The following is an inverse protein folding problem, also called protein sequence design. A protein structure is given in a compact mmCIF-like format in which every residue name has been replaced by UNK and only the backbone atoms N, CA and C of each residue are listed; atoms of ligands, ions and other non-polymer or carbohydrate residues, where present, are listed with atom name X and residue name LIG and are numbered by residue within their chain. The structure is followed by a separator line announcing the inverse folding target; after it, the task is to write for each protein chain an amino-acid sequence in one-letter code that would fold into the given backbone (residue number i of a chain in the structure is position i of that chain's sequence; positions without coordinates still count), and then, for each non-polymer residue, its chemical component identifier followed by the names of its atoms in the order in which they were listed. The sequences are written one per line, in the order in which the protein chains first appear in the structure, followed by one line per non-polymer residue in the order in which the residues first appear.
data_IF_901829085608
#
_entry.id   IF_901829085608
#
_cell.length_a   1.000
_cell.length_b   1.000
_cell.length_c   1.000
_cell.angle_alpha   90.00
_cell.angle_beta   90.00
_cell.angle_gamma   90.00
#
_symmetry.space_group_name_H-M   'P 1'
#
loop_
_entity.id
_entity.type
_entity.pdbx_description
1 polymer ?
#
# COMPACT_ATOMS: atom_id res chain seq x y z
N UNK A 1 -48.73 1.77 -10.53
CA UNK A 1 -47.47 2.36 -9.97
C UNK A 1 -46.98 1.54 -9.05
N UNK A 2 -46.23 0.79 -8.77
CA UNK A 2 -45.64 0.45 -8.00
C UNK A 2 -44.14 1.33 -6.97
N UNK A 3 -44.17 2.04 -6.03
CA UNK A 3 -43.12 2.51 -5.65
C UNK A 3 -42.70 2.14 -4.29
N UNK A 4 -41.44 0.65 -4.62
CA UNK A 4 -40.59 0.51 -3.85
C UNK A 4 -39.29 1.30 -4.10
N UNK A 5 -39.52 2.36 -3.28
CA UNK A 5 -38.27 3.16 -2.29
C UNK A 5 -38.00 2.25 -1.62
N UNK A 6 -36.55 1.55 -1.69
CA UNK A 6 -35.51 1.24 -0.65
C UNK A 6 -35.30 1.70 0.27
N UNK A 7 -34.96 2.35 1.04
CA UNK A 7 -34.60 2.79 1.82
C UNK A 7 -32.99 2.27 2.12
N UNK A 8 -32.48 3.65 0.95
CA UNK A 8 -30.82 3.32 1.02
C UNK A 8 -31.04 4.64 2.35
N UNK A 9 -30.65 4.26 3.59
CA UNK A 9 -30.31 5.64 4.52
C UNK A 9 -28.64 5.99 4.16
N UNK A 10 -28.04 7.23 4.34
CA UNK A 10 -26.76 7.23 4.34
C UNK A 10 -25.76 6.12 5.14
N UNK A 11 -25.01 5.37 3.98
CA UNK A 11 -24.16 5.12 5.03
C UNK A 11 -23.51 5.82 5.54
N UNK A 12 -23.62 6.12 7.04
CA UNK A 12 -22.89 6.90 7.87
C UNK A 12 -21.32 6.91 7.79
N UNK A 13 -20.66 8.46 7.28
CA UNK A 13 -19.43 8.19 7.39
C UNK A 13 -18.86 8.12 8.41
N UNK A 14 -17.54 6.78 8.73
CA UNK A 14 -17.23 6.76 9.70
C UNK A 14 -15.84 7.60 10.02
N UNK A 15 -15.46 7.90 9.62
CA UNK A 15 -14.65 9.75 10.11
C UNK A 15 -14.68 10.24 10.93
N UNK A 16 -13.78 10.79 11.44
CA UNK A 16 -13.81 11.78 12.92
C UNK A 16 -12.68 11.89 12.75
N UNK A 17 -12.27 13.53 13.16
CA UNK A 17 -11.07 14.41 13.57
C UNK A 17 -11.15 13.89 14.84
N UNK A 18 -11.29 13.04 15.75
CA UNK A 18 -11.47 13.03 17.38
C UNK A 18 -11.07 11.50 17.30
N UNK A 19 -10.59 10.70 15.90
CA UNK A 19 -9.93 8.98 15.94
C UNK A 19 -8.68 9.45 16.10
N UNK A 20 -7.92 8.75 16.65
CA UNK A 20 -5.99 9.02 17.17
C UNK A 20 -5.51 8.03 17.09
N UNK A 21 -4.70 7.18 16.41
CA UNK A 21 -3.79 6.09 16.75
C UNK A 21 -2.39 6.80 16.76
N UNK A 22 -1.80 6.94 18.20
CA UNK A 22 -0.42 7.47 18.23
C UNK A 22 -0.12 6.29 18.41
N UNK A 23 1.42 6.40 18.15
CA UNK A 23 2.86 5.27 18.69
C UNK A 23 3.87 6.67 19.12
N UNK A 24 3.85 6.55 20.35
CA UNK A 24 5.06 7.05 21.32
C UNK A 24 6.19 6.59 21.59
N UNK A 25 5.96 4.92 21.54
CA UNK A 25 7.43 4.29 21.45
C UNK A 25 7.05 2.98 21.70
N UNK A 26 8.23 2.08 22.40
CA UNK A 26 8.16 0.75 21.96
C UNK A 26 8.10 0.06 20.89
N UNK A 27 8.10 -1.15 20.72
CA UNK A 27 8.34 -1.90 19.77
C UNK A 27 6.69 -2.97 19.05
N UNK A 28 6.48 -1.94 17.98
CA UNK A 28 5.26 -2.45 17.50
C UNK A 28 5.63 -3.87 16.65
N UNK A 29 4.62 -4.98 16.33
CA UNK A 29 4.85 -5.96 14.96
C UNK A 29 3.67 -6.00 14.48
N UNK A 30 3.43 -5.54 13.48
CA UNK A 30 1.93 -6.01 12.88
C UNK A 30 1.59 -6.93 11.67
N UNK A 31 0.87 -7.94 11.92
CA UNK A 31 0.21 -8.91 11.02
C UNK A 31 -1.17 -8.71 10.31
N UNK A 32 -1.55 -8.18 9.81
CA UNK A 32 -2.81 -7.92 9.26
C UNK A 32 -3.38 -8.43 7.81
N UNK A 33 -5.22 -9.10 7.95
CA UNK A 33 -5.73 -9.34 7.12
C UNK A 33 -5.84 -8.02 6.14
N UNK A 34 -6.24 -6.89 6.61
CA UNK A 34 -6.43 -6.00 6.16
C UNK A 34 -5.72 -4.75 6.63
N UNK A 35 -5.98 -3.48 6.68
CA UNK A 35 -4.70 -2.19 6.65
C UNK A 35 -3.87 -2.73 7.93
N UNK A 36 -2.56 -2.55 7.91
CA UNK A 36 -1.78 -2.48 9.14
C UNK A 36 -1.69 -1.48 10.15
N UNK A 37 -1.77 -0.49 9.71
CA UNK A 37 -2.38 0.78 10.85
C UNK A 37 -3.71 1.57 10.08
N UNK A 38 -4.54 1.26 10.51
CA UNK A 38 -5.96 1.68 10.12
C UNK A 38 -6.86 3.17 11.18
N UNK A 39 -6.85 4.35 11.16
CA UNK A 39 -7.40 4.86 11.49
C UNK A 39 -8.70 5.43 11.03
N UNK A 40 -10.10 5.57 11.33
CA UNK A 40 -11.01 6.38 10.85
C UNK A 40 -10.60 8.42 10.88
N UNK A 41 -9.73 8.43 11.60
CA UNK A 41 -8.66 9.88 12.00
C UNK A 41 -7.76 9.99 11.66
N UNK A 42 -6.94 10.51 12.36
CA UNK A 42 -5.76 10.60 12.68
C UNK A 42 -4.59 9.14 12.77
N UNK A 43 -2.96 9.71 12.28
CA UNK A 43 -2.37 8.60 12.48
C UNK A 43 -0.78 9.61 13.01
N UNK A 44 -0.07 9.32 14.09
CA UNK A 44 1.00 9.78 14.44
C UNK A 44 1.70 8.84 15.41
N UNK A 45 2.97 9.24 14.15
CA UNK A 45 4.38 8.43 14.96
C UNK A 45 4.93 9.32 15.74
N UNK A 46 5.60 9.47 16.65
CA UNK A 46 7.14 10.39 17.60
C UNK A 46 7.60 9.74 17.99
N UNK A 47 7.83 8.26 18.24
CA UNK A 47 8.69 7.40 18.51
C UNK A 47 8.71 6.13 18.16
N UNK A 48 9.78 4.98 18.81
CA UNK A 48 9.44 3.77 18.75
C UNK A 48 9.78 2.80 17.40
N UNK A 49 9.26 1.80 17.42
CA UNK A 49 10.18 1.07 15.81
C UNK A 49 8.54 0.01 15.49
N UNK A 50 7.80 0.91 14.54
CA UNK A 50 6.80 0.46 13.88
C UNK A 50 7.06 -0.49 12.43
N UNK A 51 6.83 -1.90 12.96
CA UNK A 51 7.33 -2.93 11.59
C UNK A 51 5.60 -3.47 11.48
N UNK A 52 5.59 -3.42 10.03
CA UNK A 52 4.17 -4.02 9.59
C UNK A 52 3.96 -4.41 8.12
N UNK A 53 2.69 -5.74 8.18
CA UNK A 53 2.55 -5.67 6.56
C UNK A 53 1.21 -6.19 6.84
N UNK A 54 0.45 -5.19 5.80
CA UNK A 54 -1.13 -5.40 5.51
C UNK A 54 -0.81 -6.44 4.11
N UNK A 55 -2.13 -7.57 4.03
CA UNK A 55 -2.03 -8.75 3.58
C UNK A 55 -3.68 -8.48 2.77
N UNK A 56 -3.66 -8.02 1.19
CA UNK A 56 -4.68 -7.75 0.44
C UNK A 56 -4.82 -7.20 -0.52
N UNK A 57 -5.50 -7.37 -1.60
CA UNK A 57 -4.88 -6.36 -2.83
C UNK A 57 -5.63 -5.50 -2.48
N UNK A 58 -6.86 -4.87 -1.63
CA UNK A 58 -7.45 -3.41 -1.54
C UNK A 58 -6.94 -3.11 -0.35
N UNK A 59 -6.21 -3.15 0.72
CA UNK A 59 -5.34 -2.85 1.61
C UNK A 59 -3.90 -2.56 1.30
N UNK A 60 -3.94 -1.08 2.53
CA UNK A 60 -2.52 -0.13 2.65
C UNK A 60 -1.92 -1.09 3.46
N UNK A 61 -0.68 -0.53 3.76
CA UNK A 61 0.06 -0.55 4.83
C UNK A 61 -0.25 0.71 6.30
N UNK A 62 -0.63 1.54 5.58
CA UNK A 62 -1.33 2.49 6.63
C UNK A 62 -2.56 3.46 5.93
N UNK A 63 -3.58 3.43 6.79
CA UNK A 63 -4.94 3.90 6.08
C UNK A 63 -5.03 5.25 6.86
N UNK A 64 -5.98 6.22 6.52
CA UNK A 64 -6.31 7.30 7.48
C UNK A 64 -7.20 7.54 6.74
N UNK A 65 -8.10 8.91 7.18
CA UNK A 65 -9.03 10.03 6.58
C UNK A 65 -8.57 11.16 6.22
N UNK A 66 -7.83 11.44 7.60
CA UNK A 66 -7.16 12.97 8.02
C UNK A 66 -5.84 13.37 7.31
N UNK A 67 -4.66 12.28 7.85
CA UNK A 67 -3.31 12.80 8.18
C UNK A 67 -2.82 11.60 8.67
N UNK A 68 -1.33 11.44 8.50
CA UNK A 68 -0.61 11.20 8.96
C UNK A 68 1.03 11.87 9.46
N UNK A 69 1.20 11.67 10.37
CA UNK A 69 2.57 12.55 10.90
C UNK A 69 3.31 11.87 11.38
N UNK A 70 4.80 12.05 11.22
CA UNK A 70 5.86 11.38 12.06
C UNK A 70 6.80 12.09 12.27
N UNK A 71 7.17 12.17 13.32
CA UNK A 71 8.27 13.10 13.72
C UNK A 71 9.58 12.29 14.55
N UNK A 72 9.00 11.22 14.52
CA UNK A 72 10.20 10.56 14.86
C UNK A 72 9.92 8.95 15.20
N UNK A 73 11.37 7.95 15.61
CA UNK A 73 11.03 6.47 15.16
C UNK A 73 11.57 6.02 14.31
N UNK A 74 11.33 4.56 14.36
CA UNK A 74 12.13 3.26 13.18
C UNK A 74 10.91 2.96 12.66
N UNK A 75 10.43 3.07 11.06
CA UNK A 75 9.06 2.28 10.60
C UNK A 75 9.22 1.83 9.22
N UNK A 76 8.74 0.63 9.50
CA UNK A 76 8.84 -0.09 7.80
C UNK A 76 6.99 -1.00 7.86
N UNK A 77 6.67 -0.35 6.62
CA UNK A 77 5.30 -0.95 6.68
C UNK A 77 5.36 -1.67 5.14
N UNK A 78 4.82 -2.71 5.01
CA UNK A 78 4.93 -2.92 4.10
C UNK A 78 2.99 -3.42 3.36
N UNK A 79 2.39 -3.16 2.23
CA UNK A 79 1.28 -3.62 1.70
C UNK A 79 1.39 -3.59 0.34
N UNK A 80 -0.17 -3.04 -0.50
CA UNK A 80 -0.49 -3.20 -1.25
C UNK A 80 -0.27 -1.97 -2.57
N UNK A 81 0.54 -2.37 -3.35
CA UNK A 81 0.51 -0.71 -4.16
C UNK A 81 -0.83 0.15 -4.96
N UNK A 82 -1.79 -0.69 -4.89
CA UNK A 82 -3.08 -0.57 -5.35
C UNK A 82 -3.67 0.83 -4.18
N UNK A 83 -3.62 1.08 -2.78
CA UNK A 83 -3.77 1.78 -2.38
C UNK A 83 -3.04 2.10 -1.26
N UNK A 84 -1.39 2.55 -1.70
CA UNK A 84 -0.64 2.91 -0.93
C UNK A 84 -0.55 3.95 -0.66
N UNK A 85 -0.59 4.28 0.76
CA UNK A 85 -0.42 5.62 1.31
C UNK A 85 0.76 5.90 1.79
N UNK A 86 1.48 6.88 2.27
CA UNK A 86 2.29 7.16 3.37
C UNK A 86 1.64 8.23 4.22
N UNK A 87 3.30 9.09 5.30
CA UNK A 87 2.78 10.00 5.43
C UNK A 87 2.80 11.04 4.97
N UNK A 88 1.88 12.37 5.70
CA UNK A 88 1.60 13.59 4.60
C UNK A 88 2.07 14.37 5.38
N UNK A 89 2.85 13.93 6.59
CA UNK A 89 3.75 15.59 6.60
C UNK A 89 4.58 15.21 8.01
N UNK A 90 5.78 15.82 8.36
CA UNK A 90 5.97 15.32 9.97
C UNK A 90 7.64 16.05 9.62
N UNK A 91 8.27 15.83 10.80
CA UNK A 91 9.88 16.63 10.87
C UNK A 91 10.95 15.55 10.79
N UNK A 92 10.44 13.65 10.67
CA UNK A 92 11.48 12.73 10.36
C UNK A 92 11.10 12.63 9.03
N UNK A 93 11.95 12.34 8.22
CA UNK A 93 11.84 12.02 6.75
C UNK A 93 11.32 10.96 6.30
N UNK A 94 10.55 10.80 5.49
CA UNK A 94 9.69 9.21 4.86
C UNK A 94 10.06 9.08 3.52
N UNK A 95 9.67 7.54 3.13
CA UNK A 95 9.46 7.58 1.96
C UNK A 95 8.51 6.41 1.85
N UNK A 96 7.96 6.48 0.43
CA UNK A 96 6.98 5.10 -0.33
C UNK A 96 8.06 4.74 -1.53
N UNK A 97 8.22 3.77 -1.05
CA UNK A 97 9.04 2.63 -2.14
C UNK A 97 8.24 2.12 -3.07
N UNK A 98 7.97 1.32 -4.29
CA UNK A 98 7.33 0.77 -4.73
C UNK A 98 8.49 -0.72 -5.21
N UNK A 99 9.05 -1.56 -3.65
CA UNK A 99 9.58 -2.75 -3.84
C UNK A 99 8.44 -3.56 -3.43
N UNK A 100 9.02 -5.30 -3.91
CA UNK A 100 7.42 -6.22 -3.96
C UNK A 100 8.41 -7.79 -3.79
N UNK A 101 7.99 -8.11 -2.84
CA UNK A 101 7.89 -9.40 -2.44
C UNK A 101 7.08 -10.79 -2.05
N UNK A 102 7.72 -11.81 -2.14
CA UNK A 102 6.66 -12.85 -1.47
C UNK A 102 6.65 -12.77 0.05
N UNK A 103 5.91 -13.93 0.26
CA UNK A 103 5.77 -13.94 1.78
C UNK A 103 6.69 -15.32 2.13
N UNK A 104 7.14 -14.57 3.24
CA UNK A 104 9.01 -14.69 3.92
C UNK A 104 10.02 -13.91 3.53
N UNK A 105 9.93 -13.18 2.90
CA UNK A 105 10.78 -12.06 2.34
C UNK A 105 11.10 -11.46 3.28
N UNK A 106 13.01 -11.14 3.07
CA UNK A 106 13.60 -10.53 3.69
C UNK A 106 13.75 -9.21 3.32
N UNK A 107 12.81 -8.03 4.23
CA UNK A 107 13.19 -6.34 3.54
C UNK A 107 13.90 -5.50 4.43
N UNK A 108 15.10 -5.00 3.78
CA UNK A 108 15.74 -4.41 4.86
C UNK A 108 15.90 -2.79 4.21
N UNK A 109 16.27 -1.62 5.27
CA UNK A 109 15.75 -0.19 5.09
C UNK A 109 17.97 -0.03 5.11
N UNK A 110 18.54 0.78 3.92
CA UNK A 110 19.81 1.00 4.54
C UNK A 110 19.82 2.60 3.66
N UNK A 111 20.72 3.66 4.62
CA UNK A 111 21.47 4.98 4.11
C UNK A 111 22.17 4.20 3.07
N UNK A 112 22.39 5.76 2.61
CA UNK A 112 23.32 5.82 1.25
C UNK A 112 25.11 5.15 1.53
N UNK A 113 25.21 4.87 2.64
CA UNK A 113 26.73 4.60 3.27
C UNK A 113 26.24 2.68 2.95
N UNK A 114 25.15 2.47 2.95
CA UNK A 114 25.38 0.63 3.42
C UNK A 114 24.65 0.59 4.69
N UNK A 115 24.40 1.03 5.41
CA UNK A 115 24.20 1.26 6.96
C UNK A 115 23.20 0.42 7.15
N UNK A 116 22.24 -0.56 7.47
CA UNK A 116 21.16 -1.11 7.71
C UNK A 116 20.43 -0.53 8.88
N UNK A 117 19.34 0.56 8.65
CA UNK A 117 18.67 1.15 9.47
C UNK A 117 17.48 0.59 10.38
N UNK A 118 16.86 -0.69 9.29
CA UNK A 118 16.03 -1.54 10.33
C UNK A 118 15.53 -2.48 8.83
N UNK A 119 15.67 -3.66 9.55
CA UNK A 119 14.80 -5.07 8.47
C UNK A 119 13.34 -5.36 9.10
N UNK A 120 13.27 -6.50 8.23
CA UNK A 120 12.20 -7.31 8.47
C UNK A 120 11.57 -8.50 7.80
N UNK A 121 11.08 -9.28 8.42
CA UNK A 121 10.85 -10.71 7.39
C UNK A 121 9.78 -10.26 7.09
N UNK A 122 8.71 -10.11 5.76
CA UNK A 122 7.56 -10.05 5.64
C UNK A 122 6.39 -11.03 6.19
N UNK A 123 5.62 -11.57 6.88
CA UNK A 123 4.99 -12.77 6.86
C UNK A 123 3.63 -13.25 5.57
N UNK A 124 3.74 -11.99 4.72
CA UNK A 124 2.87 -11.93 3.85
C UNK A 124 3.72 -11.19 2.53
N UNK A 125 2.80 -11.15 1.19
CA UNK A 125 3.40 -10.42 -0.05
C UNK A 125 2.93 -9.15 -0.04
N UNK A 126 3.99 -8.08 -0.25
CA UNK A 126 3.90 -7.08 -0.64
C UNK A 126 3.96 -6.43 -1.66
N UNK A 127 3.71 -5.30 -2.20
CA UNK A 127 4.14 -4.30 -3.60
C UNK A 127 4.40 -2.75 -3.28
N UNK A 128 4.33 -2.63 -2.02
CA UNK A 128 5.30 -1.29 -1.68
C UNK A 128 5.71 -1.48 -0.04
N UNK A 129 6.83 -0.69 -0.15
CA UNK A 129 6.99 -0.20 1.37
C UNK A 129 7.32 0.95 1.69
N UNK A 130 6.52 1.70 3.01
CA UNK A 130 6.61 2.80 3.86
C UNK A 130 7.86 3.06 4.49
N UNK A 131 8.63 3.79 4.44
CA UNK A 131 9.85 3.90 5.20
C UNK A 131 10.42 5.06 5.93
N UNK A 132 10.79 5.58 7.34
CA UNK A 132 11.19 6.13 8.24
C UNK A 132 12.44 5.80 9.12
N UNK A 133 13.23 6.55 9.41
CA UNK A 133 13.88 5.98 10.62
C UNK A 133 14.56 7.64 11.10
N UNK A 134 14.81 7.82 12.37
CA UNK A 134 16.00 8.43 12.78
C UNK A 134 16.95 9.25 12.41
N UNK A 135 17.52 8.29 11.55
CA UNK A 135 18.98 8.39 10.62
C UNK A 135 19.03 9.78 9.36
N UNK A 136 17.82 9.28 8.89
CA UNK A 136 17.45 10.21 8.20
C UNK A 136 17.20 11.53 7.84
N UNK A 137 17.60 12.36 7.23
CA UNK A 137 17.91 13.35 7.04
C UNK A 137 17.10 14.02 5.47
N UNK A 138 16.20 15.20 5.21
CA UNK A 138 15.50 15.19 4.02
C UNK A 138 16.66 15.98 2.86
N UNK A 139 16.00 15.02 1.95
CA UNK A 139 16.63 14.62 0.56
C UNK A 139 17.92 13.35 0.72
N UNK A 140 18.08 12.60 1.61
CA UNK A 140 19.04 11.60 1.78
C UNK A 140 18.86 10.69 0.97
N UNK A 141 19.31 9.93 0.34
CA UNK A 141 19.47 8.63 -0.42
C UNK A 141 19.18 7.47 0.44
N UNK A 142 18.52 6.29 0.26
CA UNK A 142 18.32 4.56 1.09
C UNK A 142 18.19 4.31 -0.11
N UNK A 143 17.99 3.04 0.79
CA UNK A 143 17.49 1.95 -0.52
C UNK A 143 16.85 0.88 0.43
N UNK A 144 15.71 0.51 -0.14
CA UNK A 144 15.02 -1.00 0.07
C UNK A 144 15.18 -1.68 -0.61
N UNK A 145 16.03 -2.69 0.12
CA UNK A 145 16.44 -4.15 -0.67
C UNK A 145 15.10 -5.29 -0.22
N UNK A 146 14.86 -5.82 -1.06
CA UNK A 146 13.74 -7.23 -1.00
C UNK A 146 14.84 -8.27 -1.44
N UNK A 147 15.13 -9.17 -0.63
CA UNK A 147 16.17 -10.56 -1.14
C UNK A 147 17.12 -10.21 -1.89
N UNK A 148 18.12 -9.20 -1.38
CA UNK A 148 19.12 -8.29 -1.73
C UNK A 148 18.59 -7.64 -2.92
N UNK A 149 17.65 -7.62 -3.68
CA UNK A 149 17.49 -6.80 -4.73
C UNK A 149 16.97 -5.15 -4.50
N UNK A 150 17.72 -4.23 -4.45
CA UNK A 150 17.37 -2.87 -3.88
C UNK A 150 16.96 -2.00 -4.99
N UNK A 151 15.91 -1.09 -4.06
CA UNK A 151 15.15 -0.43 -4.74
C UNK A 151 15.32 1.14 -4.40
N UNK A 152 16.38 2.06 -4.74
CA UNK A 152 16.59 3.69 -4.29
C UNK A 152 15.31 4.39 -3.30
N UNK A 153 15.29 5.36 -3.27
CA UNK A 153 14.84 5.99 -2.46
C UNK A 153 15.64 7.43 -2.04
N UNK A 154 14.51 8.45 -2.16
CA UNK A 154 15.06 9.78 -1.56
C UNK A 154 13.90 10.19 -0.38
N UNK A 155 14.59 10.38 0.72
CA UNK A 155 13.56 10.68 1.89
C UNK A 155 13.51 12.03 1.89
N UNK A 156 12.25 12.40 2.26
CA UNK A 156 11.44 13.82 2.34
C UNK A 156 10.36 13.70 3.40
N UNK A 157 10.15 15.22 3.94
CA UNK A 157 9.05 15.46 5.35
C UNK A 157 7.96 16.11 4.42
N UNK A 158 7.65 15.60 2.90
CA UNK A 158 7.07 16.09 2.34
C UNK A 158 6.87 14.22 1.83
N UNK A 159 5.43 14.65 0.79
CA UNK A 159 5.14 13.25 0.04
C UNK A 159 5.32 13.37 -0.62
N UNK A 160 6.37 12.18 -1.41
CA UNK A 160 6.85 12.02 -2.98
C UNK A 160 5.69 11.58 -3.47
N UNK A 161 5.24 12.35 -4.57
CA UNK A 161 4.06 11.72 -5.38
C UNK A 161 4.95 10.48 -6.06
N UNK A 162 4.58 9.26 -6.18
CA UNK A 162 4.98 7.99 -6.43
C UNK A 162 5.25 8.28 -7.89
N UNK A 163 6.82 8.17 -7.59
CA UNK A 163 7.84 7.78 -9.25
C UNK A 163 6.48 7.57 -10.13
N UNK A 164 6.21 8.20 -10.89
CA UNK A 164 5.45 7.34 -12.28
C UNK A 164 5.04 8.73 -13.34
N UNK A 165 5.88 9.07 -13.96
CA UNK A 165 5.82 10.59 -14.63
C UNK A 165 4.22 10.25 -15.07
N UNK A 166 3.60 11.52 -14.82
CA UNK A 166 2.49 11.91 -15.01
C UNK A 166 2.02 13.27 -14.67
N UNK A 167 2.06 14.45 -15.67
CA UNK A 167 1.84 15.65 -15.43
C UNK A 167 -0.04 15.58 -15.01
N UNK A 168 -0.27 15.69 -13.55
CA UNK A 168 -1.31 16.25 -13.19
C UNK A 168 -1.35 17.22 -13.25
N UNK A 169 -2.22 17.51 -14.80
CA UNK A 169 -2.20 18.90 -15.09
C UNK A 169 -2.93 19.90 -13.58
N UNK A 170 -2.55 21.06 -13.11
CA UNK A 170 -2.88 22.27 -12.71
C UNK A 170 -3.32 22.62 -13.84
N UNK A 171 -4.79 22.91 -14.28
CA UNK A 171 -5.51 23.81 -14.38
C UNK A 171 -5.80 24.57 -13.79
N UNK A 172 -4.63 25.95 -13.18
CA UNK A 172 -4.88 26.91 -12.89
C UNK A 172 -5.89 27.70 -13.92
N UNK A 173 -7.25 27.47 -14.05
CA UNK A 173 -8.43 28.43 -14.57
C UNK A 173 -8.09 29.92 -14.02
N UNK A 174 -6.95 30.91 -14.91
CA UNK A 174 -6.66 31.88 -15.03
C UNK A 174 -7.73 32.32 -16.20
N UNK A 175 -9.11 32.84 -15.38
CA UNK A 175 -10.00 33.48 -16.00
C UNK A 175 -9.51 34.92 -16.06
N UNK A 176 -8.61 35.41 -17.12
CA UNK A 176 -7.98 37.09 -17.15
C UNK A 176 -9.00 37.17 -18.77
N UNK A 177 -9.65 38.21 -18.60
CA UNK A 177 -10.72 39.46 -19.00
C UNK A 177 -9.92 39.77 -20.62
N UNK A 178 -11.06 39.53 -21.47
CA UNK A 178 -10.48 40.16 -22.91
C UNK A 178 -10.66 39.70 -24.23
N UNK A 179 -11.28 40.65 -25.29
CA UNK A 179 -11.23 40.71 -26.42
C UNK A 179 -11.58 39.39 -27.51
N UNK A 180 -12.64 39.02 -27.83
CA UNK A 180 -13.26 38.45 -29.20
C UNK A 180 -12.84 38.89 -30.35
N UNK A 181 -11.91 38.06 -31.38
CA UNK A 181 -11.95 38.57 -32.82
C UNK A 181 -13.00 37.78 -33.45
N UNK A 182 -13.78 38.15 -34.29
CA UNK A 182 -14.50 37.67 -35.17
C UNK A 182 -13.91 37.32 -36.59
N UNK A 183 -14.13 35.99 -36.89
CA UNK A 183 -13.68 35.67 -38.27
C UNK A 183 -14.38 34.61 -38.58
N UNK A 184 -15.00 34.33 -39.36
CA UNK A 184 -15.28 33.98 -40.90
C UNK A 184 -14.71 32.45 -41.12
N UNK A 185 -15.66 31.85 -41.74
CA UNK A 185 -16.57 31.62 -42.83
C UNK A 185 -16.41 30.64 -43.72
N UNK A 186 -16.47 29.46 -43.30
CA UNK A 186 -15.46 28.52 -44.56
C UNK A 186 -16.93 27.27 -44.55
N UNK A 187 -17.73 27.18 -45.29
CA UNK A 187 -18.33 25.73 -45.71
C UNK A 187 -18.01 25.17 -46.41
N UNK A 188 -18.06 23.52 -46.36
CA UNK A 188 -18.04 22.44 -47.32
C UNK A 188 -18.82 21.34 -46.60
N UNK A 189 -20.04 21.29 -47.36
CA UNK A 189 -21.00 20.36 -47.15
C UNK A 189 -20.47 19.41 -48.71
N UNK A 190 -20.61 17.80 -48.35
CA UNK A 190 -21.29 16.96 -48.92
C UNK A 190 -20.69 15.67 -49.55
N UNK A 191 -21.29 14.68 -49.50
CA UNK A 191 -21.60 12.99 -50.17
C UNK A 191 -20.77 12.19 -49.09
N UNK A 192 -21.22 10.88 -48.44
CA UNK A 192 -22.44 10.57 -48.99
C UNK A 192 -22.47 8.75 -49.56
N UNK A 193 -22.39 7.97 -48.58
CA UNK A 193 -21.88 6.33 -48.37
C UNK A 193 -22.63 5.49 -48.13
N UNK A 194 -23.31 4.79 -48.24
CA UNK A 194 -24.27 4.02 -47.50
C UNK A 194 -23.44 2.33 -47.77
N UNK A 195 -23.63 1.29 -46.59
CA UNK A 195 -23.13 -0.16 -47.52
C UNK A 195 -21.92 -0.55 -46.53
N UNK A 196 -21.54 -1.60 -45.70
CA UNK A 196 -22.74 -2.52 -45.63
C UNK A 196 -22.46 -3.15 -44.37
N UNK A 197 -23.39 -4.44 -43.89
CA UNK A 197 -23.39 -5.26 -42.69
C UNK A 197 -23.11 -6.49 -42.71
N UNK A 198 -22.92 -7.31 -41.64
CA UNK A 198 -22.93 -8.95 -41.38
C UNK A 198 -21.66 -9.27 -41.78
N UNK A 199 -20.93 -9.94 -40.65
CA UNK A 199 -21.29 -11.55 -40.68
C UNK A 199 -21.30 -11.49 -38.92
N UNK A 200 -21.29 -12.80 -38.45
CA UNK A 200 -21.28 -13.45 -36.65
C UNK A 200 -20.76 -14.75 -36.92
N UNK A 201 -20.58 -15.60 -35.91
CA UNK A 201 -20.16 -16.77 -35.76
C UNK A 201 -18.81 -17.18 -34.78
N UNK A 202 -18.22 -17.14 -34.27
CA UNK A 202 -18.87 -18.55 -33.25
C UNK A 202 -18.38 -19.01 -32.27
N UNK A 203 -18.79 -18.41 -30.97
CA UNK A 203 -18.28 -19.13 -29.74
C UNK A 203 -19.36 -20.63 -29.08
N UNK A 204 -18.57 -21.90 -29.29
CA UNK A 204 -19.55 -22.95 -28.94
C UNK A 204 -19.15 -23.56 -27.94
N UNK A 205 -20.05 -23.88 -27.15
CA UNK A 205 -19.86 -24.63 -25.50
C UNK A 205 -20.15 -25.65 -25.87
N UNK A 206 -19.31 -26.96 -25.65
CA UNK A 206 -18.95 -28.26 -25.65
C UNK A 206 -18.81 -29.05 -24.27
N UNK A 207 -19.92 -29.18 -23.18
CA UNK A 207 -19.80 -30.00 -21.79
C UNK A 207 -19.73 -31.47 -22.67
N UNK A 208 -19.28 -32.18 -21.83
CA UNK A 208 -19.11 -33.49 -21.98
C UNK A 208 -18.15 -34.66 -20.90
N UNK A 209 -19.14 -35.08 -19.93
CA UNK A 209 -17.84 -36.43 -19.25
C UNK A 209 -17.95 -37.44 -19.44
N UNK A 210 -16.95 -37.85 -18.59
CA UNK A 210 -16.94 -39.61 -18.40
C UNK A 210 -15.51 -39.33 -17.33
N UNK A 211 -15.52 -40.01 -15.67
CA UNK A 211 -15.67 -41.71 -15.43
C UNK A 211 -13.83 -42.12 -15.46
N UNK A 212 -13.84 -42.49 -14.50
CA UNK A 212 -13.66 -42.83 -13.27
C UNK A 212 -12.31 -43.51 -12.28
N UNK A 213 -12.39 -43.41 -10.72
CA UNK A 213 -11.28 -44.23 -10.49
C UNK A 213 -9.79 -43.99 -9.75
N UNK A 214 -9.10 -44.16 -9.08
CA UNK A 214 -9.59 -44.94 -7.38
C UNK A 214 -9.01 -44.38 -6.15
N UNK A 215 -9.36 -44.38 -5.33
CA UNK A 215 -8.71 -44.40 -3.51
C UNK A 215 -6.86 -44.62 -3.80
N UNK A 216 -6.77 -44.39 -2.83
CA UNK A 216 -5.47 -44.35 -1.91
C UNK A 216 -5.67 -43.65 -0.41
N UNK A 217 -5.95 -44.15 0.43
CA UNK A 217 -5.80 -44.10 1.74
C UNK A 217 -4.66 -44.28 2.19
N UNK A 218 -3.85 -43.60 3.12
CA UNK A 218 -2.57 -44.05 3.37
C UNK A 218 -2.23 -43.53 4.78
N UNK A 219 -2.15 -44.10 6.04
CA UNK A 219 -2.31 -43.62 7.53
C UNK A 219 -1.15 -43.01 7.83
N UNK A 220 -1.56 -42.69 9.31
CA UNK A 220 -0.44 -42.73 10.20
C UNK A 220 1.18 -41.95 10.47
N UNK A 221 1.27 -41.34 11.67
CA UNK A 221 2.08 -41.22 12.29
C UNK A 221 1.82 -39.80 13.48
N UNK A 222 2.06 -40.36 14.96
CA UNK A 222 1.90 -39.44 15.77
C UNK A 222 3.59 -39.49 16.27
N UNK A 223 3.71 -37.72 16.54
CA UNK A 223 4.96 -37.78 17.29
C UNK A 223 4.94 -36.44 18.46
N UNK A 224 4.52 -37.15 19.42
CA UNK A 224 4.93 -35.98 20.79
C UNK A 224 5.85 -35.70 21.38
N UNK A 225 6.06 -34.68 21.52
CA UNK A 225 7.36 -34.46 22.53
C UNK A 225 8.66 -34.34 22.48
N UNK A 226 9.69 -32.93 22.31
CA UNK A 226 10.13 -32.98 23.84
C UNK A 226 10.24 -31.33 24.04
N UNK A 227 9.64 -30.71 25.39
CA UNK A 227 10.09 -29.64 25.88
C UNK A 227 12.17 -29.99 26.53
N UNK A 228 11.98 -28.56 25.79
CA UNK A 228 13.24 -28.47 27.12
C UNK A 228 13.57 -26.95 27.88
N UNK A 229 13.15 -27.39 29.27
CA UNK A 229 13.40 -26.22 30.05
C UNK A 229 14.21 -27.07 30.87
N UNK A 230 15.26 -25.72 31.19
CA UNK A 230 16.67 -25.96 32.22
C UNK A 230 17.84 -25.37 32.04
N UNK A 231 17.75 -23.79 32.49
CA UNK A 231 18.56 -23.11 33.36
C UNK A 231 20.16 -22.96 33.22
N UNK A 232 21.02 -22.12 34.23
CA UNK A 232 20.69 -21.20 35.15
C UNK A 232 21.05 -19.96 34.83
N UNK A 233 20.33 -18.83 35.58
CA UNK A 233 21.05 -18.48 36.59
C UNK A 233 22.19 -17.86 36.36
N UNK A 234 22.70 -16.46 36.44
CA UNK A 234 23.95 -15.36 37.06
C UNK A 234 23.55 -14.80 37.40
N UNK A 235 23.66 -14.65 38.98
CA UNK A 235 23.48 -13.56 39.64
C UNK A 235 25.01 -12.99 40.54
N UNK A 236 25.21 -11.93 40.19
CA UNK A 236 26.67 -11.29 41.18
C UNK A 236 25.87 -9.63 41.17
N UNK A 237 25.81 -9.82 42.68
CA UNK A 237 25.69 -8.78 43.35
C UNK A 237 27.25 -7.98 43.15
N UNK A 238 27.09 -6.22 43.20
CA UNK A 238 27.45 -5.11 43.89
C UNK A 238 26.85 -3.83 43.54
#
# INVERSE_FOLDING_TARGET
MADMGGAGGPLGANASEDCLIQVNGGAVTIQAGGDAVDSNGYIEVTGGTLLGVSSGNGDSALDYEYGATITGGTVLLAGSAGMAESFTEGTQPFALVMAQGAAGAEVAVADAAGTTLVDYTAPSAFQCVVVSAPQLAEGDAGTVSVNGTATEFTASTTPTAGGMGGQRGGMRGDFADGEQPQGDGGQGRGFGGRRGGSNAESAQQGEGAQGERAQGQGESAAAESSAAAGGPQGEVVA
#
